data_IF_655130215392
#
_entry.id   IF_655130215392
#
_cell.length_a   1.000
_cell.length_b   1.000
_cell.length_c   1.000
_cell.angle_alpha   90.00
_cell.angle_beta   90.00
_cell.angle_gamma   90.00
#
_symmetry.space_group_name_H-M   'P 1'
#
loop_
_entity.id
_entity.type
_entity.pdbx_description
1 polymer ?
#
# COMPACT_ATOMS: atom_id res chain seq x y z
N UNK A 1 8.61 23.51 3.16
CA UNK A 1 7.27 23.43 3.22
C UNK A 1 7.25 22.83 4.88
N UNK A 2 6.03 23.17 5.85
CA UNK A 2 6.13 22.63 6.98
C UNK A 2 4.52 21.64 6.82
N UNK A 3 4.60 20.20 6.48
CA UNK A 3 4.02 19.52 6.87
C UNK A 3 3.41 19.01 7.53
N UNK A 4 2.00 19.55 8.48
CA UNK A 4 1.30 19.45 9.74
C UNK A 4 1.77 17.75 10.14
N UNK A 5 1.99 17.15 11.34
CA UNK A 5 2.51 15.85 11.89
C UNK A 5 1.72 15.69 13.38
N UNK A 6 1.04 14.76 13.86
CA UNK A 6 0.48 14.54 14.99
C UNK A 6 0.11 13.08 15.00
N UNK A 7 0.59 12.83 16.23
CA UNK A 7 0.43 11.47 16.94
C UNK A 7 -1.14 11.11 17.36
N UNK A 8 -1.63 10.74 17.27
CA UNK A 8 -2.67 9.76 17.74
C UNK A 8 -2.33 8.15 18.24
N UNK A 9 -2.57 7.99 19.44
CA UNK A 9 -2.38 6.59 20.37
C UNK A 9 -3.86 6.32 20.31
N UNK A 10 -5.21 6.99 20.35
CA UNK A 10 -7.00 6.12 20.96
C UNK A 10 -7.02 6.68 19.90
N UNK A 11 -8.53 5.83 19.53
CA UNK A 11 -9.16 6.09 18.44
C UNK A 11 -9.79 7.07 18.55
N UNK A 12 -10.06 7.94 19.53
CA UNK A 12 -10.95 9.01 20.13
C UNK A 12 -9.54 10.37 19.46
N UNK A 13 -8.64 10.24 19.86
CA UNK A 13 -7.42 11.22 19.14
C UNK A 13 -7.36 11.29 17.81
N UNK A 14 -7.41 9.98 16.81
CA UNK A 14 -7.30 9.49 15.41
C UNK A 14 -8.31 10.37 15.00
N UNK A 15 -9.80 9.99 15.40
CA UNK A 15 -10.78 10.75 15.15
C UNK A 15 -10.66 12.41 14.99
N UNK A 16 -10.34 13.05 16.39
CA UNK A 16 -9.98 14.26 16.61
C UNK A 16 -8.59 14.72 15.08
N UNK A 17 -7.63 14.21 15.53
CA UNK A 17 -7.04 14.18 14.05
C UNK A 17 -7.62 14.61 13.05
N UNK A 18 -8.26 13.69 12.44
CA UNK A 18 -8.86 13.94 11.21
C UNK A 18 -10.01 14.90 10.76
N UNK A 19 -10.53 15.20 11.82
CA UNK A 19 -11.51 16.38 11.75
C UNK A 19 -10.70 17.93 11.98
N UNK A 20 -9.73 18.06 12.74
CA UNK A 20 -8.59 18.94 12.53
C UNK A 20 -8.14 19.42 11.04
N UNK A 21 -7.97 18.00 9.99
CA UNK A 21 -6.95 18.46 9.12
C UNK A 21 -7.88 18.06 7.59
N UNK A 22 -9.12 17.50 8.35
CA UNK A 22 -10.34 17.98 7.00
C UNK A 22 -10.58 18.81 5.82
N UNK A 23 -9.59 19.79 6.44
CA UNK A 23 -9.62 20.75 5.35
C UNK A 23 -8.42 20.51 3.97
N UNK A 24 -7.51 19.58 4.81
CA UNK A 24 -6.61 19.12 3.69
C UNK A 24 -7.20 18.05 2.48
N UNK A 25 -6.52 18.20 1.53
CA UNK A 25 -6.27 18.16 0.43
C UNK A 25 -6.04 16.24 0.31
N UNK A 26 -5.24 15.64 1.09
CA UNK A 26 -4.23 14.64 1.33
C UNK A 26 -3.90 14.45 2.93
N UNK A 27 -4.22 13.38 3.81
CA UNK A 27 -4.32 13.21 4.91
C UNK A 27 -3.61 11.93 4.89
N UNK A 28 -1.76 11.48 4.88
CA UNK A 28 -1.22 10.13 5.12
C UNK A 28 -1.11 9.87 6.54
N UNK A 29 -1.85 8.20 7.28
CA UNK A 29 -1.87 8.24 8.06
C UNK A 29 -1.02 6.72 8.16
N UNK A 30 0.55 7.15 8.92
CA UNK A 30 1.41 5.89 8.92
C UNK A 30 0.55 5.18 10.06
N UNK A 31 1.20 3.81 10.70
CA UNK A 31 0.62 2.91 11.30
C UNK A 31 1.79 2.26 12.36
N UNK A 32 1.96 1.85 13.32
CA UNK A 32 2.84 1.04 13.70
C UNK A 32 2.88 0.11 12.85
N UNK A 33 4.38 -0.58 12.87
CA UNK A 33 4.28 -2.00 12.37
C UNK A 33 4.31 -3.40 12.90
N UNK A 34 3.27 -3.56 12.91
CA UNK A 34 2.63 -4.53 14.18
C UNK A 34 2.83 -5.89 13.24
N UNK A 35 2.98 -7.07 14.23
CA UNK A 35 2.70 -8.40 14.05
C UNK A 35 1.86 -8.62 13.29
N UNK A 36 1.24 -9.81 12.32
CA UNK A 36 0.10 -9.98 11.77
C UNK A 36 -0.82 -11.22 12.84
N UNK A 37 0.07 -11.11 13.87
CA UNK A 37 -0.36 -12.01 15.01
C UNK A 37 -0.80 -11.47 16.34
N UNK A 38 -0.13 -9.80 16.31
CA UNK A 38 -0.73 -8.79 17.49
C UNK A 38 -2.22 -8.85 17.13
N UNK A 39 -3.41 -9.34 17.80
CA UNK A 39 -4.55 -9.44 17.58
C UNK A 39 -4.93 -8.00 18.38
N UNK A 40 -4.56 -7.29 19.98
CA UNK A 40 -5.21 -6.36 20.64
C UNK A 40 -4.63 -4.99 18.84
N UNK A 41 -3.72 -5.03 18.35
CA UNK A 41 -3.19 -3.94 17.63
C UNK A 41 -4.06 -4.33 15.74
N UNK A 42 -4.43 -5.00 16.14
CA UNK A 42 -5.21 -5.34 14.70
C UNK A 42 -6.76 -4.85 14.71
N UNK A 43 -7.26 -5.30 15.84
CA UNK A 43 -8.71 -4.86 16.45
C UNK A 43 -8.48 -3.07 16.72
N UNK A 44 -7.54 -2.82 17.22
CA UNK A 44 -7.62 -0.70 17.19
C UNK A 44 -7.33 -0.59 15.84
N UNK A 45 -6.58 -1.16 14.46
CA UNK A 45 -6.70 -0.76 13.47
C UNK A 45 -8.39 -1.01 12.40
N UNK A 46 -8.46 -1.66 12.77
CA UNK A 46 -9.86 -2.19 12.31
C UNK A 46 -10.98 -1.27 13.22
N UNK A 47 -11.02 -0.81 14.29
CA UNK A 47 -11.86 0.19 14.93
C UNK A 47 -11.88 1.76 14.46
N UNK A 48 -10.18 2.16 13.96
CA UNK A 48 -9.93 3.45 13.18
C UNK A 48 -10.31 3.53 11.87
N UNK A 49 -10.96 2.25 11.23
CA UNK A 49 -11.55 2.35 9.85
C UNK A 49 -12.82 2.38 9.83
N UNK A 50 -13.30 2.26 10.89
CA UNK A 50 -14.67 2.77 11.35
C UNK A 50 -15.34 3.60 11.86
N UNK A 51 -15.39 4.92 10.91
CA UNK A 51 -15.64 5.89 11.28
C UNK A 51 -16.71 6.54 9.82
N UNK A 52 -16.47 8.22 10.31
CA UNK A 52 -17.59 9.06 9.26
C UNK A 52 -16.70 9.06 7.64
N UNK A 53 -15.20 8.81 8.06
CA UNK A 53 -14.14 9.18 7.31
C UNK A 53 -14.00 8.16 5.90
N UNK A 54 -14.02 8.54 4.76
CA UNK A 54 -13.24 8.04 4.16
C UNK A 54 -11.77 7.75 3.79
N UNK A 55 -11.58 6.31 4.31
CA UNK A 55 -10.12 5.93 4.26
C UNK A 55 -9.45 4.72 3.43
N UNK A 56 -8.77 5.20 2.42
CA UNK A 56 -7.98 4.28 1.68
C UNK A 56 -7.01 3.63 2.43
N UNK A 57 -7.34 2.06 2.36
CA UNK A 57 -5.95 1.41 3.04
C UNK A 57 -5.29 0.71 1.98
N UNK A 58 -4.25 0.89 2.55
CA UNK A 58 -3.05 -0.08 1.28
C UNK A 58 -2.50 -0.93 2.36
N UNK A 59 -2.26 -2.16 1.59
CA UNK A 59 -1.20 -2.74 2.15
C UNK A 59 -0.21 -3.51 1.61
N UNK A 60 0.94 -3.06 2.31
CA UNK A 60 2.52 -2.74 2.10
C UNK A 60 2.98 -4.18 1.95
N UNK A 61 3.48 -4.86 1.10
CA UNK A 61 3.98 -6.38 1.17
C UNK A 61 5.42 -5.84 0.13
N UNK A 62 6.35 -6.96 0.76
CA UNK A 62 7.82 -6.53 0.41
C UNK A 62 8.29 -7.79 -0.45
N UNK A 63 8.56 -7.62 -1.82
CA UNK A 63 8.39 -8.31 -2.77
C UNK A 63 9.58 -9.90 -2.50
N UNK A 64 10.41 -9.88 -1.64
CA UNK A 64 11.36 -10.85 -1.56
C UNK A 64 10.70 -11.46 -0.95
N UNK A 65 9.32 -11.53 0.07
CA UNK A 65 8.65 -12.77 1.24
C UNK A 65 8.01 -13.53 0.23
N UNK A 66 8.00 -14.71 0.75
CA UNK A 66 7.43 -16.15 -0.02
C UNK A 66 5.67 -15.77 -0.35
N UNK A 67 5.34 -16.02 -1.31
CA UNK A 67 3.87 -16.45 -1.40
C UNK A 67 3.18 -16.57 -0.74
N UNK A 68 3.19 -17.68 0.07
CA UNK A 68 2.62 -18.40 1.18
C UNK A 68 2.63 -17.27 2.43
N UNK A 69 3.61 -16.56 2.71
CA UNK A 69 3.77 -15.79 3.94
C UNK A 69 2.91 -14.43 3.55
N UNK A 70 3.28 -13.80 2.22
CA UNK A 70 2.08 -12.87 2.21
C UNK A 70 0.75 -13.27 1.84
N UNK A 71 0.43 -14.44 1.60
CA UNK A 71 -0.75 -14.69 1.16
C UNK A 71 -1.69 -14.93 2.70
N UNK A 72 -1.02 -15.15 3.76
CA UNK A 72 -1.38 -15.48 5.12
C UNK A 72 -1.49 -14.28 5.75
N UNK A 73 -0.75 -13.10 5.77
CA UNK A 73 -0.67 -11.89 5.89
C UNK A 73 -2.11 -11.36 5.22
N UNK A 74 -2.46 -11.01 4.10
CA UNK A 74 -3.66 -10.73 3.59
C UNK A 74 -5.16 -11.30 3.97
N UNK A 75 -4.51 -12.68 4.55
CA UNK A 75 -5.69 -13.10 5.16
C UNK A 75 -5.95 -12.95 6.94
N UNK A 76 -5.06 -12.76 7.29
CA UNK A 76 -4.57 -12.34 8.70
C UNK A 76 -5.24 -10.57 9.07
N UNK A 77 -5.22 -9.76 7.91
CA UNK A 77 -5.95 -8.63 7.65
C UNK A 77 -6.76 -8.25 6.95
N UNK A 78 -7.69 -9.70 6.46
CA UNK A 78 -8.68 -9.22 5.88
C UNK A 78 -10.38 -8.75 6.13
N UNK A 79 -10.23 -8.26 8.11
CA UNK A 79 -11.19 -7.64 8.46
C UNK A 79 -11.03 -6.13 8.29
N UNK A 80 -9.71 -6.11 7.39
CA UNK A 80 -9.42 -4.64 7.34
C UNK A 80 -9.86 -4.26 6.03
N UNK A 81 -10.93 -3.11 5.58
CA UNK A 81 -10.81 -2.73 4.24
C UNK A 81 -9.84 -2.59 3.21
N UNK A 82 -9.06 -3.76 3.05
CA UNK A 82 -7.84 -3.50 2.27
C UNK A 82 -8.22 -3.10 0.83
N UNK A 83 -8.16 -2.05 -0.03
CA UNK A 83 -8.45 -1.28 -1.18
C UNK A 83 -6.81 -1.66 -2.23
N UNK A 84 -5.98 -1.62 -1.77
CA UNK A 84 -4.72 -1.52 -2.58
C UNK A 84 -3.67 -2.26 -2.04
N UNK A 85 -2.79 -2.36 -2.99
CA UNK A 85 -1.35 -3.46 -2.34
C UNK A 85 -0.49 -2.57 -2.75
N UNK A 86 0.65 -2.19 -2.07
CA UNK A 86 2.28 -1.62 -2.62
C UNK A 86 3.41 -2.78 -2.63
N UNK A 87 3.67 -2.51 -3.42
CA UNK A 87 4.70 -3.47 -3.67
C UNK A 87 5.88 -2.70 -3.29
N UNK A 88 7.36 -3.72 -2.48
CA UNK A 88 8.42 -3.04 -1.56
C UNK A 88 9.33 -3.55 -2.42
N UNK A 89 10.83 -3.49 -2.16
CA UNK A 89 11.78 -3.69 -2.00
C UNK A 89 12.10 -4.71 -3.45
N UNK A 90 11.49 -4.44 -4.51
CA UNK A 90 11.93 -5.23 -5.43
C UNK A 90 13.27 -5.20 -6.13
N UNK A 91 13.89 -4.03 -5.87
CA UNK A 91 15.90 -4.35 -5.91
C UNK A 91 16.02 -5.44 -5.11
N UNK A 92 15.51 -5.64 -4.32
CA UNK A 92 16.07 -7.15 -3.52
C UNK A 92 15.80 -8.50 -4.38
N UNK A 93 14.94 -8.43 -4.74
CA UNK A 93 14.36 -9.60 -5.99
C UNK A 93 14.43 -10.17 -7.32
N UNK A 94 14.82 -11.21 -7.85
CA UNK A 94 14.76 -10.92 -9.37
C UNK A 94 14.10 -12.05 -9.80
N UNK A 95 13.06 -12.50 -8.50
CA UNK A 95 12.06 -13.56 -8.86
C UNK A 95 10.72 -12.83 -9.02
N UNK A 96 10.09 -12.68 -9.95
CA UNK A 96 8.96 -11.65 -9.67
C UNK A 96 7.59 -12.82 -10.26
N UNK A 97 7.35 -14.29 -10.59
CA UNK A 97 6.89 -15.13 -10.34
C UNK A 97 5.75 -15.17 -9.51
N UNK A 98 5.87 -15.55 -8.66
CA UNK A 98 5.58 -15.54 -7.22
C UNK A 98 4.75 -14.03 -6.68
N UNK A 99 5.21 -13.38 -7.13
CA UNK A 99 4.34 -11.47 -6.79
C UNK A 99 3.51 -12.10 -7.99
N UNK A 100 3.52 -12.20 -8.77
CA UNK A 100 2.28 -11.97 -9.71
C UNK A 100 0.98 -13.39 -9.08
N UNK A 101 1.84 -14.51 -9.30
CA UNK A 101 0.67 -15.68 -8.66
C UNK A 101 -0.32 -15.12 -7.01
N UNK A 102 0.72 -14.32 -6.32
CA UNK A 102 0.19 -13.47 -5.06
C UNK A 102 -0.89 -12.59 -5.90
N UNK A 103 -0.32 -12.08 -6.24
CA UNK A 103 -1.52 -10.23 -6.47
C UNK A 103 -2.66 -11.01 -7.55
N UNK A 104 -2.57 -12.37 -8.54
CA UNK A 104 -3.56 -12.86 -9.16
C UNK A 104 -4.45 -13.56 -8.11
N UNK A 105 -4.17 -13.72 -7.07
CA UNK A 105 -4.69 -14.96 -5.95
C UNK A 105 -5.54 -13.78 -5.56
N UNK A 106 -4.95 -12.90 -4.70
CA UNK A 106 -5.46 -11.90 -4.00
C UNK A 106 -6.46 -11.32 -4.50
N UNK A 107 -6.33 -10.70 -5.94
CA UNK A 107 -7.80 -10.17 -6.78
C UNK A 107 -7.60 -8.58 -6.20
N UNK A 108 -6.74 -8.07 -5.46
CA UNK A 108 -6.50 -6.42 -5.12
C UNK A 108 -5.40 -5.72 -6.03
N UNK A 109 -5.75 -4.76 -6.56
CA UNK A 109 -5.30 -3.77 -7.45
C UNK A 109 -3.84 -3.17 -6.73
N UNK A 110 -2.85 -3.10 -7.67
CA UNK A 110 -1.47 -2.83 -6.64
C UNK A 110 -1.56 -1.09 -7.35
N UNK A 111 -1.04 -0.07 -6.16
CA UNK A 111 -1.30 1.49 -6.25
C UNK A 111 0.08 1.73 -6.56
N UNK A 112 0.91 1.02 -5.82
CA UNK A 112 2.57 1.79 -6.12
C UNK A 112 3.40 0.48 -6.16
N UNK A 113 4.75 0.34 -6.80
CA UNK A 113 6.13 -0.29 -6.32
C UNK A 113 7.37 0.75 -6.26
N UNK A 114 8.23 0.06 -5.71
CA UNK A 114 9.23 0.35 -5.06
C UNK A 114 10.23 -0.25 -5.12
N UNK A 115 11.59 0.41 -5.79
CA UNK A 115 13.02 -0.37 -5.60
C UNK A 115 14.01 -0.02 -5.51
N UNK A 116 14.08 0.68 -4.17
CA UNK A 116 15.32 1.25 -3.59
C UNK A 116 15.02 2.29 -2.50
N UNK A 117 15.93 3.52 -1.75
CA UNK A 117 15.46 3.93 -0.90
C UNK A 117 15.30 5.43 -0.83
N UNK A 118 15.66 5.99 -2.08
CA UNK A 118 15.24 7.40 -2.21
C UNK A 118 13.59 7.83 -2.19
N UNK A 119 13.81 8.84 -1.75
CA UNK A 119 12.24 9.73 -1.72
C UNK A 119 12.57 11.04 -2.73
N UNK A 120 11.39 11.32 -3.43
CA UNK A 120 10.23 10.29 -4.28
C UNK A 120 10.57 9.25 -5.02
N UNK A 121 12.03 9.12 -5.62
CA UNK A 121 12.54 8.67 -6.91
C UNK A 121 12.03 7.50 -7.07
N UNK A 122 12.31 6.33 -5.63
CA UNK A 122 12.16 5.15 -5.90
C UNK A 122 10.29 4.46 -5.72
N UNK A 123 9.90 5.08 -5.78
CA UNK A 123 8.38 5.02 -5.45
C UNK A 123 7.28 5.30 -7.00
N UNK A 124 7.21 4.15 -7.60
CA UNK A 124 6.06 4.24 -9.18
C UNK A 124 5.16 4.03 -8.97
N UNK A 125 4.45 4.73 -9.39
CA UNK A 125 2.57 3.71 -9.88
C UNK A 125 2.83 2.74 -10.58
N UNK A 126 1.85 2.09 -10.16
CA UNK A 126 1.84 0.63 -10.29
C UNK A 126 0.99 0.49 -12.08
N UNK A 127 1.33 0.12 -12.99
CA UNK A 127 0.91 -0.17 -14.26
C UNK A 127 0.68 -1.65 -14.33
N UNK A 128 -0.36 -2.02 -15.40
CA UNK A 128 -0.03 -3.25 -15.97
C UNK A 128 0.80 -3.81 -16.80
N UNK A 129 1.90 -2.71 -17.68
CA UNK A 129 2.87 -3.00 -18.06
C UNK A 129 4.21 -3.20 -17.38
N UNK A 130 4.05 -2.48 -16.51
CA UNK A 130 5.02 -2.27 -15.44
C UNK A 130 5.58 -3.85 -14.67
N UNK A 131 4.26 -4.46 -14.28
CA UNK A 131 3.90 -5.67 -13.56
C UNK A 131 4.37 -6.77 -14.78
N UNK A 132 4.00 -6.72 -15.84
CA UNK A 132 4.33 -7.17 -17.25
C UNK A 132 5.89 -7.65 -17.12
N UNK A 133 6.87 -6.54 -17.12
CA UNK A 133 7.74 -6.19 -17.61
C UNK A 133 8.56 -7.27 -16.55
N UNK A 134 8.12 -7.05 -14.90
CA UNK A 134 8.92 -7.21 -14.11
C UNK A 134 8.88 -9.11 -14.36
N UNK A 135 7.64 -9.42 -14.85
CA UNK A 135 7.32 -11.17 -14.12
C UNK A 135 8.46 -11.71 -15.84
N UNK A 136 8.18 -10.85 -16.76
CA UNK A 136 9.10 -11.17 -18.10
C UNK A 136 10.52 -11.37 -18.24
N UNK A 137 11.26 -10.76 -16.99
CA UNK A 137 12.62 -10.26 -16.99
C UNK A 137 13.00 -8.73 -17.93
N UNK A 138 12.21 -7.95 -18.25
CA UNK A 138 12.11 -7.12 -19.39
C UNK A 138 12.85 -5.51 -18.29
N UNK A 139 14.08 -4.98 -18.45
CA UNK A 139 14.52 -4.03 -17.78
C UNK A 139 12.98 -2.67 -18.57
N UNK A 140 13.11 -1.24 -17.87
CA UNK A 140 11.65 -0.79 -18.17
C UNK A 140 12.32 0.14 -19.48
N UNK A 141 11.28 0.48 -20.06
CA UNK A 141 11.26 1.59 -21.09
C UNK A 141 10.95 2.57 -19.44
N UNK A 142 11.95 4.01 -19.24
CA UNK A 142 11.72 4.77 -18.39
C UNK A 142 11.26 6.10 -19.72
N UNK A 143 9.60 6.21 -19.36
CA UNK A 143 8.51 7.20 -19.95
C UNK A 143 8.19 7.72 -19.22
N UNK A 144 8.05 9.14 -18.63
CA UNK A 144 7.76 10.12 -17.70
C UNK A 144 6.15 10.03 -17.85
N UNK A 145 4.89 9.73 -17.03
CA UNK A 145 3.90 9.26 -17.18
C UNK A 145 3.11 11.44 -17.20
N UNK A 146 2.70 11.77 -18.70
CA UNK A 146 1.97 12.70 -18.86
C UNK A 146 0.94 12.84 -17.71
N UNK A 147 -0.23 13.65 -17.28
CA UNK A 147 -0.43 14.00 -15.82
C UNK A 147 -2.20 13.14 -16.22
N UNK A 148 -2.82 12.81 -17.61
CA UNK A 148 -4.27 12.90 -18.23
C UNK A 148 -4.34 11.33 -18.46
N UNK A 149 -3.70 10.54 -17.31
CA UNK A 149 -4.15 8.98 -17.90
C UNK A 149 -4.66 8.55 -16.35
N UNK A 150 -5.01 9.28 -15.47
CA UNK A 150 -5.89 8.77 -14.00
C UNK A 150 -7.04 8.51 -14.16
N UNK A 151 -7.40 7.99 -15.31
CA UNK A 151 -9.20 7.72 -15.84
C UNK A 151 -9.80 6.87 -15.97
N UNK A 152 -8.70 5.61 -16.26
CA UNK A 152 -9.14 4.07 -17.02
C UNK A 152 -8.58 3.11 -16.84
N UNK A 153 -7.47 2.94 -15.53
CA UNK A 153 -7.18 2.00 -14.53
C UNK A 153 -7.77 1.37 -13.71
N UNK A 154 -9.05 0.84 -13.19
CA UNK A 154 -9.83 0.35 -11.91
C UNK A 154 -10.88 0.27 -12.52
N UNK A 155 -10.79 -0.83 -13.27
CA UNK A 155 -11.80 -2.18 -12.83
C UNK A 155 -11.43 -3.78 -13.21
#
# INVERSE_FOLDING_TARGET
>A
MKIPLEVAVSQQDFLACLGRHQAADLILIDTAGRSPKDRVGHEELVSMTRGSFKIETHLVLAAPVSEAVQMDTIRRYQSLPIHKIIMTKLDETSRFGSMYTLLSQAGIPVSYLSAGQRVPEDLEVATRQRLVDLVMGGQPALVGAEPSLLAEVTR
#
